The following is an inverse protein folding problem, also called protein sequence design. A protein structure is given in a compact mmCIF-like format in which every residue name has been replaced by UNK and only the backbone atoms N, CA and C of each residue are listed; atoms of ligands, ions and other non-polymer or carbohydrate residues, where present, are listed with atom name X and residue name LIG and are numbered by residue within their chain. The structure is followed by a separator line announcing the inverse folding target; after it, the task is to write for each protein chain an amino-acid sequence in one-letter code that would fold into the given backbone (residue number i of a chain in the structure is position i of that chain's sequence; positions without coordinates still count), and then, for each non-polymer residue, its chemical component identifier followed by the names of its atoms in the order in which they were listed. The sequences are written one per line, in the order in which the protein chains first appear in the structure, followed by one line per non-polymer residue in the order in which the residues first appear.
data_IF_483539561644
#
_entry.id   IF_483539561644
#
_cell.length_a   1.000
_cell.length_b   1.000
_cell.length_c   1.000
_cell.angle_alpha   90.00
_cell.angle_beta   90.00
_cell.angle_gamma   90.00
#
_symmetry.space_group_name_H-M   'P 1'
#
loop_
_entity.id
_entity.type
_entity.pdbx_description
1 polymer ?
#
# COMPACT_ATOMS: atom_id res chain seq x y z
N UNK A 1 -26.63 1.97 15.36
CA UNK A 1 -25.45 1.90 14.32
C UNK A 1 -25.19 3.56 14.24
N UNK A 2 -24.30 3.95 15.30
CA UNK A 2 -24.63 5.62 15.14
C UNK A 2 -22.67 5.97 14.84
N UNK A 3 -21.63 5.17 14.32
CA UNK A 3 -20.03 5.67 14.00
C UNK A 3 -20.04 7.02 13.20
N UNK A 4 -21.18 7.38 12.40
CA UNK A 4 -21.29 8.20 10.99
C UNK A 4 -20.54 9.98 12.21
N UNK A 5 -21.51 10.57 12.76
CA UNK A 5 -20.60 11.97 13.57
C UNK A 5 -18.91 11.94 13.97
N UNK A 6 -18.32 10.50 13.63
CA UNK A 6 -17.24 10.79 14.48
C UNK A 6 -15.97 10.55 13.73
N UNK A 7 -16.90 9.40 12.49
CA UNK A 7 -15.52 9.18 11.38
C UNK A 7 -16.00 9.91 10.28
N UNK A 8 -16.24 11.05 9.79
CA UNK A 8 -16.84 11.64 9.07
C UNK A 8 -15.25 12.75 9.11
N UNK A 9 -15.21 13.82 9.96
CA UNK A 9 -14.57 14.56 10.43
C UNK A 9 -12.85 14.03 9.89
N UNK A 10 -12.71 12.58 10.90
CA UNK A 10 -11.23 12.46 10.60
C UNK A 10 -11.02 11.61 9.26
N UNK A 11 -11.95 11.23 8.69
CA UNK A 11 -11.88 10.94 6.23
C UNK A 11 -11.76 12.67 6.12
N UNK A 12 -12.34 13.07 6.41
CA UNK A 12 -12.24 14.40 5.63
C UNK A 12 -10.60 15.51 6.01
N UNK A 13 -10.73 15.10 6.99
CA UNK A 13 -8.80 15.13 7.55
C UNK A 13 -7.88 14.53 6.71
N UNK A 14 -8.02 13.29 6.67
CA UNK A 14 -7.06 12.42 5.71
C UNK A 14 -7.21 12.41 4.66
N UNK A 15 -8.18 12.72 3.46
CA UNK A 15 -8.52 13.64 2.69
C UNK A 15 -7.88 15.04 2.64
N UNK A 16 -7.79 15.98 3.22
CA UNK A 16 -7.33 17.11 2.84
C UNK A 16 -6.13 17.24 3.21
N UNK A 17 -5.20 16.13 4.14
CA UNK A 17 -3.52 15.86 4.17
C UNK A 17 -3.25 14.78 3.09
N UNK A 18 -4.01 14.07 2.56
CA UNK A 18 -3.33 13.73 1.00
C UNK A 18 -3.54 14.60 -0.11
N UNK A 19 -4.69 15.62 -0.08
CA UNK A 19 -4.62 16.61 -0.86
C UNK A 19 -4.04 17.56 -0.93
N UNK A 20 -3.35 18.15 0.57
CA UNK A 20 -2.05 19.27 0.15
C UNK A 20 -0.52 18.76 0.00
N UNK A 21 -0.53 17.40 0.97
CA UNK A 21 0.33 16.40 0.30
C UNK A 21 1.15 16.69 -0.91
N UNK A 22 -0.15 16.50 -1.89
CA UNK A 22 0.17 16.21 -3.20
C UNK A 22 -0.09 17.90 -4.03
N UNK A 23 -0.20 18.68 -3.56
CA UNK A 23 0.17 20.44 -4.21
C UNK A 23 1.61 21.04 -3.73
N UNK A 24 2.24 20.27 -3.06
CA UNK A 24 3.83 20.91 -2.68
C UNK A 24 4.89 20.89 -3.19
N UNK A 25 5.82 21.72 -3.91
CA UNK A 25 6.66 21.74 -4.64
C UNK A 25 7.19 20.32 -5.21
N UNK A 26 7.26 19.23 -4.33
CA UNK A 26 8.02 17.62 -4.33
C UNK A 26 7.16 17.01 -4.65
N UNK A 27 5.80 17.54 -5.12
CA UNK A 27 4.96 16.11 -5.54
C UNK A 27 4.77 16.22 -6.84
N UNK A 28 6.17 16.21 -7.90
CA UNK A 28 6.55 15.56 -9.42
C UNK A 28 5.91 14.42 -9.04
N UNK A 29 5.28 14.25 -10.28
CA UNK A 29 5.54 12.10 -10.46
C UNK A 29 6.81 12.00 -11.03
N UNK A 30 7.90 11.25 -9.92
CA UNK A 30 8.99 11.06 -10.47
C UNK A 30 8.75 9.34 -10.83
N UNK A 31 10.16 9.11 -11.28
CA UNK A 31 10.38 7.32 -11.50
C UNK A 31 10.21 5.98 -10.33
N UNK A 32 9.67 5.00 -10.63
CA UNK A 32 9.55 4.24 -9.34
C UNK A 32 11.28 3.96 -9.23
N UNK A 33 11.88 3.99 -7.74
CA UNK A 33 13.26 3.70 -7.30
C UNK A 33 13.35 2.16 -7.58
N UNK A 34 15.12 2.06 -8.14
CA UNK A 34 15.09 0.53 -8.16
C UNK A 34 14.93 -0.53 -7.28
N UNK A 35 14.51 0.11 -6.01
CA UNK A 35 14.46 -0.54 -4.86
C UNK A 35 13.22 -0.89 -4.76
N UNK A 36 11.74 -0.27 -4.73
CA UNK A 36 10.97 -0.21 -5.23
C UNK A 36 10.84 -1.49 -6.23
N UNK A 37 11.37 -0.76 -7.67
CA UNK A 37 10.91 -2.26 -8.69
C UNK A 37 11.43 -3.59 -8.17
N UNK A 38 12.58 -4.03 -7.38
CA UNK A 38 12.70 -4.93 -7.13
C UNK A 38 11.49 -5.99 -5.92
N UNK A 39 10.92 -5.06 -5.28
CA UNK A 39 9.94 -5.53 -4.21
C UNK A 39 8.70 -5.59 -4.87
N UNK A 40 8.21 -4.41 -5.85
CA UNK A 40 7.38 -4.98 -6.78
C UNK A 40 7.22 -6.01 -7.43
N UNK A 41 8.94 -6.67 -8.42
CA UNK A 41 8.74 -7.58 -9.00
C UNK A 41 8.71 -9.04 -8.31
N UNK A 42 8.97 -9.19 -6.71
CA UNK A 42 9.01 -10.00 -5.91
C UNK A 42 6.85 -10.42 -5.44
N UNK A 43 6.69 -9.42 -5.20
CA UNK A 43 5.04 -9.50 -5.15
C UNK A 43 4.58 -9.82 -6.46
N UNK A 44 4.66 -9.56 -7.39
CA UNK A 44 4.13 -9.73 -8.69
C UNK A 44 4.48 -11.54 -8.97
N UNK A 45 5.39 -11.85 -8.90
CA UNK A 45 5.97 -13.66 -9.04
C UNK A 45 5.47 -14.13 -7.88
N UNK A 46 5.08 -13.57 -6.71
CA UNK A 46 3.72 -14.27 -5.72
C UNK A 46 2.98 -14.24 -6.09
N UNK A 47 2.19 -13.58 -6.39
CA UNK A 47 1.02 -13.54 -6.73
C UNK A 47 0.77 -14.33 -7.95
N UNK A 48 1.47 -14.20 -8.92
CA UNK A 48 1.60 -15.23 -10.35
C UNK A 48 1.63 -16.68 -9.66
N UNK A 49 2.82 -17.15 -8.63
CA UNK A 49 2.61 -18.10 -8.45
C UNK A 49 1.30 -18.94 -7.38
N UNK A 50 1.35 -17.95 -6.53
CA UNK A 50 -0.04 -18.21 -6.21
C UNK A 50 -1.55 -18.14 -6.82
N UNK A 51 -1.65 -17.67 -7.84
CA UNK A 51 -2.42 -17.49 -8.94
C UNK A 51 -2.52 -19.46 -9.16
N UNK A 52 -1.65 -19.39 -9.80
CA UNK A 52 -1.07 -21.15 -10.36
C UNK A 52 -1.54 -21.93 -9.33
N UNK A 53 -0.45 -21.71 -7.93
CA UNK A 53 -1.61 -22.86 -7.26
C UNK A 53 -2.36 -22.88 -6.70
N UNK A 54 -3.40 -21.76 -7.20
CA UNK A 54 -5.11 -21.76 -7.05
C UNK A 54 -5.42 -22.98 -7.82
N UNK A 55 -5.26 -22.90 -9.32
CA UNK A 55 -5.56 -24.22 -9.91
C UNK A 55 -5.74 -25.33 -9.12
N UNK A 56 -6.77 -26.49 -10.07
CA UNK A 56 -7.37 -27.41 -9.41
C UNK A 56 -5.88 -28.65 -9.91
N UNK A 57 -5.35 -28.08 -10.86
CA UNK A 57 -3.99 -29.44 -11.30
C UNK A 57 -3.29 -29.32 -10.25
N UNK A 58 -3.21 -28.26 -9.49
CA UNK A 58 -2.07 -28.36 -7.85
C UNK A 58 -2.86 -28.85 -6.84
N UNK A 59 -3.81 -29.15 -6.51
CA UNK A 59 -4.96 -29.50 -5.62
C UNK A 59 -4.72 -31.23 -5.63
N UNK A 60 -4.95 -31.54 -3.90
CA UNK A 60 -5.09 -33.08 -3.83
C UNK A 60 -6.43 -33.66 -4.65
N UNK A 61 -6.57 -34.53 -5.12
CA UNK A 61 -7.82 -34.95 -5.43
C UNK A 61 -9.04 -35.43 -4.63
N UNK A 62 -10.06 -34.59 -4.98
CA UNK A 62 -11.38 -35.11 -4.15
C UNK A 62 -11.60 -36.45 -4.60
N UNK A 63 -11.52 -37.31 -4.06
CA UNK A 63 -12.03 -39.07 -4.27
C UNK A 63 -13.67 -38.88 -4.74
N UNK A 64 -14.43 -38.30 -3.91
CA UNK A 64 -16.06 -38.02 -4.32
C UNK A 64 -16.36 -37.26 -5.47
N UNK A 65 -15.77 -36.59 -5.58
CA UNK A 65 -16.12 -35.43 -7.16
C UNK A 65 -15.05 -36.31 -8.71
N UNK A 66 -14.10 -36.93 -7.52
CA UNK A 66 -13.92 -38.04 -8.59
C UNK A 66 -14.57 -38.66 -9.48
N UNK A 67 -15.36 -39.89 -8.60
CA UNK A 67 -15.91 -40.89 -8.57
C UNK A 67 -17.47 -40.68 -9.02
N UNK A 68 -17.73 -39.19 -8.84
CA UNK A 68 -19.36 -38.58 -8.86
C UNK A 68 -19.68 -39.41 -7.89
N UNK A 69 -19.89 -39.62 -6.91
CA UNK A 69 -20.07 -40.79 -6.13
C UNK A 69 -20.86 -39.89 -4.74
N UNK A 70 -21.99 -40.05 -4.18
CA UNK A 70 -22.71 -39.57 -2.82
C UNK A 70 -21.77 -39.97 -1.63
N UNK A 71 -21.93 -39.20 -0.41
CA UNK A 71 -21.41 -39.32 0.55
C UNK A 71 -21.83 -41.01 0.90
N UNK A 72 -23.02 -41.06 0.86
CA UNK A 72 -23.40 -42.51 1.71
C UNK A 72 -23.13 -43.64 1.33
N UNK A 73 -22.65 -43.36 -0.21
CA UNK A 73 -22.14 -44.49 -0.70
C UNK A 73 -21.37 -45.90 0.01
N UNK A 74 -21.67 -46.67 -0.28
CA UNK A 74 -20.76 -48.41 0.49
C UNK A 74 -19.11 -48.43 -0.14
N UNK A 75 -18.40 -48.39 0.80
CA UNK A 75 -17.13 -47.83 0.99
C UNK A 75 -16.79 -48.91 -0.08
N UNK A 76 -16.73 -49.85 -0.05
CA UNK A 76 -16.40 -51.22 -1.04
C UNK A 76 -16.61 -50.54 -2.72
N UNK A 77 -17.88 -50.14 -3.13
CA UNK A 77 -18.53 -49.72 -4.38
C UNK A 77 -17.65 -47.99 -4.58
N UNK A 78 -17.58 -47.46 -3.71
CA UNK A 78 -16.29 -46.49 -3.90
C UNK A 78 -15.16 -46.59 -4.32
N UNK A 79 -14.46 -47.65 -3.77
CA UNK A 79 -13.14 -47.70 -3.69
C UNK A 79 -12.95 -48.45 -5.19
N UNK A 80 -13.97 -49.91 -5.42
CA UNK A 80 -13.76 -50.32 -6.85
C UNK A 80 -13.96 -49.29 -7.92
N UNK A 81 -14.96 -48.31 -7.72
CA UNK A 81 -15.14 -46.98 -8.73
C UNK A 81 -13.83 -46.57 -8.79
N UNK A 82 -13.33 -46.58 -7.58
CA UNK A 82 -11.45 -45.52 -8.05
C UNK A 82 -10.54 -45.88 -8.61
N UNK A 83 -10.32 -47.20 -7.82
CA UNK A 83 -9.89 -48.34 -8.61
C UNK A 83 -9.72 -48.45 -10.41
N UNK A 84 -11.20 -48.35 -10.67
CA UNK A 84 -11.67 -48.10 -12.24
C UNK A 84 -11.08 -46.45 -12.51
N UNK A 85 -11.29 -45.99 -11.85
CA UNK A 85 -10.45 -44.33 -12.08
C UNK A 85 -8.94 -44.63 -12.59
N UNK A 86 -8.27 -45.71 -11.28
CA UNK A 86 -6.33 -45.55 -11.54
C UNK A 86 -6.40 -46.09 -13.01
N UNK A 87 -6.96 -47.32 -13.53
CA UNK A 87 -6.86 -48.27 -14.44
C UNK A 87 -6.63 -46.96 -15.76
N UNK A 88 -7.64 -46.64 -15.77
CA UNK A 88 -7.81 -45.16 -16.57
C UNK A 88 -6.74 -44.38 -16.84
N UNK A 89 -6.81 -44.47 -15.87
CA UNK A 89 -5.23 -42.52 -15.19
C UNK A 89 -4.19 -43.13 -15.54
N UNK A 90 -3.86 -44.76 -14.14
CA UNK A 90 -2.48 -44.70 -14.43
C UNK A 90 -2.05 -45.64 -15.04
N UNK A 91 -2.54 -46.44 -15.58
CA UNK A 91 -2.79 -47.83 -16.01
C UNK A 91 -2.60 -49.06 -15.30
N UNK A 92 -2.81 -48.57 -14.08
CA UNK A 92 -2.51 -49.54 -13.35
C UNK A 92 -3.88 -49.99 -12.33
N UNK A 93 -3.70 -51.23 -12.32
CA UNK A 93 -5.13 -51.75 -11.45
C UNK A 93 -5.61 -52.35 -10.07
N UNK A 94 -4.47 -50.94 -8.89
CA UNK A 94 -3.67 -51.05 -7.96
C UNK A 94 -4.33 -49.57 -7.42
N UNK A 95 -4.80 -49.66 -6.32
CA UNK A 95 -4.93 -48.50 -5.34
C UNK A 95 -3.69 -48.13 -4.27
N UNK A 96 -3.99 -46.82 -4.30
CA UNK A 96 -2.46 -46.25 -4.28
C UNK A 96 -2.14 -46.84 -2.77
N UNK A 97 -1.47 -46.79 -1.56
CA UNK A 97 -1.12 -46.85 -0.21
C UNK A 97 -2.13 -45.45 0.32
N UNK A 98 -2.08 -44.91 0.20
CA UNK A 98 -3.03 -43.76 0.71
C UNK A 98 -4.22 -44.08 0.70
N UNK A 99 -4.73 -44.70 -0.69
CA UNK A 99 -6.14 -44.91 -0.91
C UNK A 99 -6.75 -46.05 -0.09
N UNK A 100 -5.99 -47.01 0.07
CA UNK A 100 -5.69 -47.92 0.90
C UNK A 100 -6.38 -47.32 3.09
N UNK A 101 -5.43 -46.70 3.14
CA UNK A 101 -5.85 -46.23 4.64
C UNK A 101 -7.05 -45.58 4.01
N UNK A 102 -7.00 -44.12 2.95
CA UNK A 102 -8.58 -43.80 3.39
C UNK A 102 -9.58 -45.01 3.18
N UNK A 103 -9.66 -46.01 2.41
CA UNK A 103 -10.10 -46.64 2.34
C UNK A 103 -10.97 -47.32 4.04
N UNK A 104 -9.70 -47.80 4.62
CA UNK A 104 -9.66 -47.72 6.26
C UNK A 104 -10.78 -46.91 7.18
N UNK A 105 -10.39 -45.72 7.29
CA UNK A 105 -10.83 -44.58 7.83
C UNK A 105 -12.86 -44.09 7.03
N UNK A 106 -13.09 -44.62 5.91
CA UNK A 106 -14.18 -44.43 5.28
C UNK A 106 -15.29 -45.08 6.03
N UNK A 107 -14.86 -46.35 6.76
CA UNK A 107 -15.85 -46.99 7.29
C UNK A 107 -17.06 -45.89 8.05
N UNK A 108 -16.69 -45.29 8.71
CA UNK A 108 -17.03 -44.33 9.34
C UNK A 108 -18.07 -43.20 8.78
N UNK A 109 -19.10 -42.84 8.86
CA UNK A 109 -19.87 -41.32 7.99
C UNK A 109 -18.91 -39.83 8.50
N UNK A 110 -18.48 -39.95 10.19
CA UNK A 110 -18.09 -38.74 10.39
C UNK A 110 -16.73 -38.82 9.72
N UNK A 111 -15.67 -39.89 9.67
CA UNK A 111 -14.54 -39.77 9.11
C UNK A 111 -14.60 -38.86 7.72
N UNK A 112 -15.68 -39.36 6.73
CA UNK A 112 -15.96 -38.74 5.40
C UNK A 112 -16.50 -37.34 5.55
N UNK A 113 -17.14 -36.87 6.35
CA UNK A 113 -17.62 -35.29 6.99
C UNK A 113 -15.74 -34.42 7.10
N UNK A 114 -14.54 -35.80 8.00
CA UNK A 114 -13.82 -34.75 8.44
C UNK A 114 -12.80 -35.00 7.09
N UNK A 115 -12.66 -36.01 6.32
CA UNK A 115 -11.73 -36.08 4.90
C UNK A 115 -12.38 -33.89 3.76
N UNK A 116 -13.75 -34.00 4.32
CA UNK A 116 -14.13 -32.77 3.78
C UNK A 116 -13.87 -31.73 4.08
N UNK A 117 -13.59 -31.77 5.51
CA UNK A 117 -12.81 -30.39 6.24
C UNK A 117 -11.53 -30.30 6.27
N UNK A 118 -10.84 -31.55 6.83
CA UNK A 118 -9.31 -31.60 7.09
C UNK A 118 -8.33 -31.85 5.27
N UNK A 119 -9.31 -32.53 4.37
CA UNK A 119 -8.79 -33.22 3.39
C UNK A 119 -8.00 -34.47 3.33
N UNK A 120 -7.14 -35.14 2.10
CA UNK A 120 -6.78 -36.72 2.25
C UNK A 120 -5.34 -36.76 2.74
N UNK A 121 -4.93 -35.55 3.00
CA UNK A 121 -3.20 -35.91 4.13
C UNK A 121 -3.75 -35.89 5.46
N UNK A 122 -4.45 -34.99 5.59
CA UNK A 122 -4.47 -35.19 7.40
C UNK A 122 -5.29 -36.17 7.39
N UNK A 123 -6.26 -36.60 7.09
CA UNK A 123 -6.90 -38.14 6.96
C UNK A 123 -6.10 -39.25 7.09
N UNK A 124 -5.26 -39.14 5.92
CA UNK A 124 -4.68 -40.93 6.17
C UNK A 124 -3.14 -40.12 7.15
N UNK A 125 -2.32 -39.47 7.16
CA UNK A 125 -1.48 -39.17 7.63
C UNK A 125 -1.42 -39.31 9.37
N UNK A 126 -2.67 -39.18 9.90
CA UNK A 126 -2.27 -38.28 10.84
C UNK A 126 -2.57 -39.69 11.94
N UNK A 127 -1.26 -39.89 12.64
CA UNK A 127 -1.33 -41.71 13.60
C UNK A 127 -2.24 -41.70 14.34
N UNK A 128 -2.35 -40.60 15.45
CA UNK A 128 -2.75 -40.30 16.58
C UNK A 128 -4.45 -39.77 16.48
N UNK A 129 -4.73 -39.57 15.65
CA UNK A 129 -6.02 -38.41 15.31
C UNK A 129 -7.27 -39.60 15.16
N UNK A 130 -8.36 -39.50 16.48
CA UNK A 130 -9.45 -40.02 16.35
C UNK A 130 -10.76 -39.70 15.56
N UNK A 131 -11.84 -40.06 15.17
CA UNK A 131 -12.83 -39.20 14.68
C UNK A 131 -13.97 -38.58 15.84
N UNK A 132 -13.72 -39.24 17.37
CA UNK A 132 -14.62 -38.53 18.27
C UNK A 132 -13.63 -38.00 19.05
N UNK A 133 -12.67 -37.08 18.51
CA UNK A 133 -11.78 -36.14 18.90
C UNK A 133 -11.40 -35.22 17.72
N UNK A 134 -12.01 -33.85 17.77
CA UNK A 134 -12.14 -33.03 16.10
C UNK A 134 -10.70 -32.09 17.03
N UNK A 135 -10.32 -32.34 17.99
CA UNK A 135 -9.28 -31.25 17.93
C UNK A 135 -7.49 -31.80 17.50
N UNK A 136 -7.95 -33.40 17.69
CA UNK A 136 -6.54 -34.06 17.18
C UNK A 136 -6.19 -33.85 15.72
N UNK A 137 -7.46 -34.09 15.09
CA UNK A 137 -7.38 -33.69 13.56
C UNK A 137 -7.11 -31.92 13.07
N UNK A 138 -7.74 -31.07 14.24
CA UNK A 138 -7.65 -29.93 13.72
C UNK A 138 -5.73 -29.22 13.98
N UNK A 139 -5.21 -29.99 15.24
CA UNK A 139 -4.27 -29.61 15.81
C UNK A 139 -2.94 -30.47 14.88
N UNK A 140 -3.20 -31.27 13.96
CA UNK A 140 -2.64 -32.13 12.95
C UNK A 140 -2.51 -31.13 11.63
N UNK A 141 -3.91 -30.74 11.50
CA UNK A 141 -3.76 -29.61 10.39
C UNK A 141 -2.92 -28.33 9.90
N UNK A 142 -2.68 -27.63 11.47
CA UNK A 142 -2.32 -26.14 11.74
C UNK A 142 -1.31 -26.19 10.94
N UNK A 143 -0.19 -27.32 10.66
CA UNK A 143 1.02 -26.59 10.26
C UNK A 143 1.15 -26.82 8.60
N UNK A 144 0.03 -27.31 8.09
CA UNK A 144 0.07 -27.18 6.40
C UNK A 144 -1.19 -26.03 6.69
N UNK A 145 -1.59 -25.42 7.34
CA UNK A 145 -2.56 -24.47 7.25
C UNK A 145 -1.76 -23.25 7.93
N UNK A 146 -0.95 -23.23 8.35
CA UNK A 146 0.24 -22.14 8.53
C UNK A 146 1.42 -22.11 7.79
N UNK A 147 1.73 -22.92 7.40
CA UNK A 147 2.61 -23.06 6.78
C UNK A 147 3.04 -21.94 5.49
N UNK A 148 2.48 -22.09 4.63
CA UNK A 148 1.90 -21.18 3.48
C UNK A 148 1.72 -19.78 4.33
N UNK A 149 0.80 -19.48 5.19
CA UNK A 149 1.13 -18.11 5.78
C UNK A 149 2.81 -17.70 6.20
N UNK A 150 3.51 -18.61 6.75
CA UNK A 150 4.65 -18.11 7.32
C UNK A 150 5.86 -17.85 5.93
N UNK A 151 5.55 -18.43 4.91
CA UNK A 151 6.06 -18.08 3.85
C UNK A 151 5.55 -17.26 3.36
N UNK A 152 4.19 -16.43 3.13
CA UNK A 152 3.52 -15.54 2.55
C UNK A 152 4.22 -14.08 3.51
N UNK A 153 3.89 -14.26 4.64
CA UNK A 153 4.73 -13.25 5.63
C UNK A 153 6.09 -12.72 5.56
N UNK A 154 7.24 -14.12 5.06
CA UNK A 154 8.60 -13.82 4.88
C UNK A 154 8.48 -12.93 3.77
N UNK A 155 7.84 -13.47 2.82
CA UNK A 155 7.57 -12.30 0.88
C UNK A 155 7.10 -11.21 1.34
N UNK A 156 6.28 -10.95 2.10
CA UNK A 156 5.65 -9.40 2.75
C UNK A 156 7.14 -8.88 3.25
N UNK A 157 7.53 -9.45 4.10
CA UNK A 157 8.15 -8.63 5.18
C UNK A 157 9.77 -8.63 4.40
N UNK A 158 9.93 -9.62 3.42
CA UNK A 158 11.46 -9.16 2.78
C UNK A 158 10.83 -8.02 1.64
N UNK A 159 9.47 -8.08 1.36
CA UNK A 159 9.51 -6.86 -0.37
C UNK A 159 9.27 -5.85 0.75
N UNK A 160 8.74 -5.39 1.81
CA UNK A 160 8.72 -4.31 2.52
C UNK A 160 10.08 -3.86 3.22
N UNK A 161 11.27 -4.49 3.36
CA UNK A 161 12.27 -4.50 3.79
C UNK A 161 13.26 -3.09 3.54
N UNK A 162 13.84 -2.51 4.49
CA UNK A 162 14.87 -1.17 4.01
C UNK A 162 15.59 -1.96 3.18
N UNK A 163 16.18 -2.83 2.88
CA UNK A 163 17.19 -3.46 2.43
C UNK A 163 16.55 -3.76 0.57
N UNK A 164 15.86 -4.25 0.56
CA UNK A 164 15.01 -4.26 -0.88
C UNK A 164 14.52 -3.19 -0.98
N UNK A 165 13.63 -2.64 -0.30
CA UNK A 165 12.22 -1.50 -1.04
C UNK A 165 13.12 -0.34 -0.63
N UNK A 166 14.20 0.14 0.20
CA UNK A 166 14.41 1.15 0.88
C UNK A 166 13.38 1.60 1.34
N UNK A 167 13.46 3.15 1.83
CA UNK A 167 12.44 3.73 3.27
C UNK A 167 11.40 4.12 2.70
N UNK A 168 10.87 4.01 1.17
CA UNK A 168 9.90 3.65 0.79
C UNK A 168 9.19 2.44 0.96
N UNK A 169 9.53 1.35 1.36
CA UNK A 169 9.01 0.23 1.59
C UNK A 169 8.84 -0.20 3.34
N UNK A 170 9.84 0.13 3.63
CA UNK A 170 9.83 0.16 5.32
C UNK A 170 8.44 0.59 5.71
N UNK A 171 7.84 1.63 5.35
CA UNK A 171 6.81 2.18 5.68
C UNK A 171 5.24 1.34 5.59
N UNK A 172 5.46 0.38 4.72
CA UNK A 172 4.49 -0.24 4.81
C UNK A 172 4.14 -1.70 5.99
N UNK A 173 5.70 -2.07 6.30
CA UNK A 173 6.31 -3.53 6.83
C UNK A 173 5.32 -3.63 8.05
N UNK A 174 4.90 -2.86 8.74
CA UNK A 174 3.84 -2.90 9.62
C UNK A 174 2.01 -3.17 9.06
N UNK A 175 2.03 -2.60 8.06
CA UNK A 175 0.87 -2.86 7.70
C UNK A 175 0.43 -4.33 7.14
N UNK A 176 1.50 -4.67 6.23
CA UNK A 176 2.14 -5.89 5.88
C UNK A 176 1.69 -6.87 6.54
N UNK A 177 2.87 -6.66 7.71
CA UNK A 177 2.68 -7.74 9.09
C UNK A 177 1.38 -8.35 9.44
N UNK A 178 0.04 -6.75 9.58
CA UNK A 178 -0.76 -7.30 10.39
C UNK A 178 -1.79 -7.35 9.25
N UNK A 179 -1.68 -7.00 8.37
CA UNK A 179 -2.53 -7.93 6.70
C UNK A 179 -1.97 -9.26 6.65
N UNK A 180 -1.10 -9.78 6.79
CA UNK A 180 -0.24 -11.32 6.82
C UNK A 180 -0.93 -12.06 8.07
N UNK A 181 -0.80 -11.70 9.46
CA UNK A 181 -1.38 -12.21 10.56
C UNK A 181 -2.50 -11.92 10.51
N UNK A 182 -3.41 -11.18 10.20
CA UNK A 182 -4.73 -11.13 10.55
C UNK A 182 -5.66 -12.08 9.41
N UNK A 183 -4.94 -12.25 8.28
CA UNK A 183 -5.08 -12.90 7.21
C UNK A 183 -4.88 -14.72 7.65
N UNK A 184 -4.11 -15.09 8.33
CA UNK A 184 -3.66 -16.32 8.85
C UNK A 184 -4.79 -16.54 10.01
N UNK A 185 -4.97 -15.74 10.81
CA UNK A 185 -5.99 -15.55 11.79
C UNK A 185 -7.54 -15.90 11.35
N UNK A 186 -7.45 -15.54 10.34
CA UNK A 186 -9.00 -15.48 9.49
C UNK A 186 -9.12 -17.09 9.14
N UNK A 187 -8.19 -17.61 8.58
CA UNK A 187 -7.96 -19.09 8.03
C UNK A 187 -8.45 -19.75 8.65
N UNK A 188 -7.39 -20.01 9.92
CA UNK A 188 -7.37 -20.79 11.40
C UNK A 188 -8.73 -20.49 11.69
N UNK A 189 -9.00 -19.55 11.94
CA UNK A 189 -10.99 -19.10 12.49
C UNK A 189 -11.84 -19.52 11.80
N UNK A 190 -11.80 -19.69 10.42
CA UNK A 190 -12.76 -20.42 9.60
C UNK A 190 -12.60 -22.05 9.80
N UNK A 191 -11.07 -22.35 9.63
CA UNK A 191 -10.80 -24.08 9.63
C UNK A 191 -11.69 -24.37 11.18
N UNK A 192 -11.79 -24.00 12.29
CA UNK A 192 -12.07 -23.99 13.49
C UNK A 192 -13.54 -23.86 13.52
N UNK A 193 -13.74 -22.90 13.03
CA UNK A 193 -15.52 -22.53 13.53
C UNK A 193 -16.45 -23.05 11.95
N UNK A 194 -15.63 -24.41 11.47
CA UNK A 194 -16.83 -25.17 10.46
C UNK A 194 -17.35 -26.10 11.06
N UNK A 195 -18.58 -25.98 10.51
CA UNK A 195 -19.43 -27.12 11.09
C UNK A 195 -19.64 -28.55 9.78
N UNK A 196 -18.94 -29.12 9.75
CA UNK A 196 -19.05 -30.62 9.07
C UNK A 196 -19.62 -31.37 8.95
N UNK A 197 -20.67 -30.87 9.97
CA UNK A 197 -22.02 -32.04 9.84
C UNK A 197 -23.11 -31.90 8.84
N UNK A 198 -22.54 -30.50 8.52
CA UNK A 198 -23.96 -29.50 7.35
C UNK A 198 -23.67 -30.28 6.39
N UNK A 199 -22.50 -31.29 5.98
CA UNK A 199 -23.17 -32.05 4.30
C UNK A 199 -23.07 -33.59 4.77
N UNK A 200 -23.60 -34.01 6.04
CA UNK A 200 -24.26 -35.33 6.43
C UNK A 200 -25.27 -35.45 5.62
N UNK A 201 -26.10 -34.62 5.85
CA UNK A 201 -28.11 -34.73 5.14
C UNK A 201 -27.84 -34.67 3.09
N UNK A 202 -26.68 -33.94 2.73
CA UNK A 202 -26.33 -33.76 1.16
C UNK A 202 -26.50 -34.88 0.73
N UNK A 203 -27.19 -35.04 -0.64
CA UNK A 203 -27.65 -36.14 -1.52
C UNK A 203 -26.46 -36.20 -2.57
N UNK A 204 -26.51 -35.05 -2.88
CA UNK A 204 -26.02 -34.91 -5.03
C UNK A 204 -24.26 -34.25 -4.19
N UNK A 205 -23.84 -34.46 -4.72
CA UNK A 205 -22.24 -34.31 -5.16
C UNK A 205 -22.07 -33.01 -5.52
N UNK A 206 -22.48 -32.16 -6.31
CA UNK A 206 -22.90 -31.00 -6.80
C UNK A 206 -22.96 -30.00 -5.43
N UNK A 207 -23.77 -30.06 -4.45
CA UNK A 207 -24.24 -29.78 -3.49
C UNK A 207 -23.13 -29.84 -2.35
N UNK A 208 -22.27 -30.82 -2.51
CA UNK A 208 -21.14 -30.80 -1.13
C UNK A 208 -20.22 -30.16 -1.05
N UNK A 209 -19.96 -29.30 -0.18
CA UNK A 209 -19.18 -28.02 0.52
C UNK A 209 -17.65 -28.77 0.52
N UNK A 210 -16.91 -29.02 -0.12
CA UNK A 210 -15.35 -29.31 0.02
C UNK A 210 -14.95 -28.37 0.36
N UNK A 211 -15.04 -28.32 1.02
CA UNK A 211 -14.65 -26.83 2.25
C UNK A 211 -12.66 -26.90 2.22
N UNK A 212 -12.31 -27.96 2.38
CA UNK A 212 -10.86 -28.22 2.16
C UNK A 212 -10.11 -27.74 0.89
N UNK A 213 -10.83 -27.59 -0.04
CA UNK A 213 -10.34 -27.31 -1.90
C UNK A 213 -11.09 -25.96 -1.61
N UNK A 214 -12.08 -25.15 -0.96
CA UNK A 214 -12.35 -24.69 -0.95
C UNK A 214 -11.49 -23.10 -0.27
N UNK A 215 -10.82 -23.45 1.04
CA UNK A 215 -10.27 -23.00 1.74
C UNK A 215 -8.96 -22.94 1.12
N UNK A 216 -8.00 -23.98 0.20
CA UNK A 216 -7.48 -23.91 -0.63
C UNK A 216 -7.29 -22.18 -1.58
N UNK A 217 -8.34 -22.38 -1.81
CA UNK A 217 -8.67 -21.55 -3.52
C UNK A 217 -8.59 -19.97 -2.85
N UNK A 218 -9.32 -20.25 -1.53
CA UNK A 218 -9.63 -19.18 -1.07
C UNK A 218 -8.11 -18.30 -0.26
N UNK A 219 -7.12 -19.09 0.16
CA UNK A 219 -5.78 -19.13 0.64
C UNK A 219 -4.99 -18.10 -0.39
N UNK A 220 -4.67 -18.85 -1.77
CA UNK A 220 -3.89 -18.42 -2.68
C UNK A 220 -4.73 -17.63 -3.46
N UNK A 221 -5.68 -17.57 -3.64
CA UNK A 221 -6.17 -16.36 -4.05
C UNK A 221 -6.12 -14.93 -3.02
N UNK A 222 -6.24 -14.85 -1.74
CA UNK A 222 -6.24 -13.91 -0.74
C UNK A 222 -4.70 -13.02 -0.96
N UNK A 223 -3.49 -14.50 -0.73
CA UNK A 223 -2.48 -13.80 -0.71
C UNK A 223 -2.07 -12.60 -2.27
N UNK A 224 -2.63 -13.35 -3.17
CA UNK A 224 -2.47 -12.52 -4.46
C UNK A 224 -3.01 -11.31 -4.24
N UNK A 225 -4.40 -10.97 -3.64
CA UNK A 225 -5.24 -9.83 -3.48
C UNK A 225 -4.40 -8.76 -2.66
N UNK A 226 -3.61 -9.94 -1.43
CA UNK A 226 -2.45 -8.61 -0.48
C UNK A 226 -1.23 -8.59 -1.04
N UNK A 227 -1.05 -9.30 -1.77
CA UNK A 227 0.34 -8.77 -2.69
C UNK A 227 0.10 -7.48 -4.17
N UNK A 228 -1.44 -7.72 -4.61
CA UNK A 228 -1.44 -6.67 -5.71
C UNK A 228 -1.91 -5.42 -4.81
N UNK A 229 -2.41 -5.38 -3.71
CA UNK A 229 -2.27 -4.40 -2.96
C UNK A 229 -1.22 -3.76 -2.40
N UNK A 230 0.05 -4.29 -2.08
CA UNK A 230 0.93 -3.75 -1.58
C UNK A 230 1.72 -3.62 -2.99
N UNK A 231 1.59 -4.26 -4.06
CA UNK A 231 2.40 -3.40 -4.90
C UNK A 231 1.65 -2.55 -6.15
N UNK A 232 0.31 -2.55 -5.49
CA UNK A 232 -0.32 -1.30 -5.88
C UNK A 232 -0.24 0.33 -4.98
N UNK A 233 0.17 -0.09 -3.20
CA UNK A 233 0.66 1.03 -2.24
C UNK A 233 2.12 1.62 -3.09
N UNK A 234 2.71 0.68 -2.69
CA UNK A 234 4.44 0.73 -3.40
C UNK A 234 4.64 1.91 -4.54
N UNK A 235 3.64 1.07 -5.48
CA UNK A 235 3.95 2.43 -6.53
C UNK A 235 2.85 3.13 -6.62
N UNK A 236 2.22 3.87 -5.77
CA UNK A 236 1.37 4.65 -5.90
C UNK A 236 2.24 5.55 -4.91
N UNK A 237 2.97 5.29 -3.70
CA UNK A 237 3.36 6.31 -2.91
C UNK A 237 5.15 6.43 -3.66
N UNK A 238 5.94 5.47 -3.92
CA UNK A 238 7.35 5.85 -4.38
C UNK A 238 7.08 6.61 -5.98
N UNK A 239 6.25 6.75 -6.19
CA UNK A 239 5.49 7.48 -7.41
C UNK A 239 5.36 8.78 -7.24
N UNK A 240 4.88 9.41 -6.24
CA UNK A 240 4.31 10.80 -5.87
C UNK A 240 3.02 10.64 -5.81
N UNK A 241 2.42 10.01 -6.19
CA UNK A 241 0.88 9.74 -6.63
C UNK A 241 -0.79 9.54 -5.56
N UNK A 242 0.03 8.93 -4.20
CA UNK A 242 -0.73 8.61 -2.90
C UNK A 242 0.52 9.01 -2.38
N UNK A 243 0.16 10.07 -0.74
CA UNK A 243 1.02 9.93 0.12
C UNK A 243 2.07 10.13 0.31
N UNK A 244 1.97 11.62 -0.45
CA UNK A 244 3.68 12.20 -0.21
C UNK A 244 4.02 12.36 0.76
N UNK A 245 5.76 11.70 0.82
CA UNK A 245 6.24 11.83 2.14
C UNK A 245 7.02 13.61 1.95
N UNK A 246 6.80 14.17 3.05
CA UNK A 246 7.56 15.46 2.57
C UNK A 246 8.76 15.33 3.62
N UNK A 247 9.65 16.21 2.80
CA UNK A 247 10.72 15.90 2.90
C UNK A 247 11.36 15.72 4.45
N UNK A 248 12.66 15.24 5.39
CA UNK A 248 13.10 15.43 6.52
C UNK A 248 13.10 17.00 7.14
N UNK A 249 13.05 17.23 8.09
CA UNK A 249 13.35 18.54 8.55
C UNK A 249 14.66 18.79 8.72
N UNK A 250 15.69 17.80 8.32
CA UNK A 250 17.02 18.09 8.53
C UNK A 250 17.16 18.46 6.34
N UNK A 251 16.44 17.82 5.76
CA UNK A 251 16.71 18.19 4.24
C UNK A 251 16.17 19.38 3.91
N UNK A 252 14.67 19.68 4.49
CA UNK A 252 14.13 21.10 4.54
C UNK A 252 15.03 22.13 4.87
N UNK A 253 15.60 21.76 6.29
CA UNK A 253 16.76 23.27 6.31
C UNK A 253 17.72 23.14 5.33
N UNK A 254 18.25 22.20 4.79
CA UNK A 254 19.45 22.18 3.77
C UNK A 254 18.90 22.92 3.02
N UNK A 255 17.80 22.49 1.93
CA UNK A 255 17.30 23.45 1.22
C UNK A 255 16.84 24.87 1.34
N UNK A 256 16.26 25.36 2.42
CA UNK A 256 16.39 26.60 2.93
C UNK A 256 17.46 26.94 2.65
N UNK A 257 18.59 26.69 3.57
CA UNK A 257 19.81 27.08 4.07
C UNK A 257 20.53 27.52 2.45
N UNK A 258 20.58 26.17 1.36
CA UNK A 258 20.99 26.58 0.39
C UNK A 258 19.97 27.90 -0.39
N UNK A 259 18.95 28.16 -0.20
CA UNK A 259 18.30 29.35 -1.05
C UNK A 259 18.87 30.22 -0.21
N UNK A 260 18.97 30.03 1.38
CA UNK A 260 19.34 31.89 1.65
C UNK A 260 20.93 32.22 1.21
N UNK A 261 21.40 31.17 1.00
CA UNK A 261 23.27 31.62 0.54
C UNK A 261 23.39 31.80 -0.32
N UNK A 262 22.54 31.27 -1.47
CA UNK A 262 22.56 31.65 -3.06
C UNK A 262 21.90 33.30 -3.29
N UNK A 263 21.28 33.50 -1.91
CA UNK A 263 20.40 35.07 -2.35
C UNK A 263 21.30 36.01 -1.67
N UNK A 264 22.10 35.55 -0.45
CA UNK A 264 23.72 35.83 0.08
C UNK A 264 24.30 36.29 -0.93
N UNK A 265 24.89 35.01 -1.83
CA UNK A 265 26.09 35.02 -2.43
C UNK A 265 25.43 36.43 -3.62
N UNK A 266 24.51 36.29 -3.95
CA UNK A 266 23.68 37.63 -4.92
C UNK A 266 23.86 38.93 -3.97
N UNK A 267 23.22 39.07 -3.20
CA UNK A 267 22.84 40.78 -2.23
C UNK A 267 24.92 40.90 -2.12
N UNK A 268 26.08 39.34 -1.70
CA UNK A 268 27.25 40.52 -1.53
C UNK A 268 27.79 40.96 -2.96
N UNK A 269 27.07 40.25 -3.75
CA UNK A 269 27.68 41.06 -5.31
C UNK A 269 27.17 42.02 -5.95
N UNK A 270 26.01 42.18 -5.63
CA UNK A 270 24.85 43.38 -5.62
C UNK A 270 25.72 44.41 -4.73
N UNK A 271 26.42 44.12 -3.44
CA UNK A 271 27.17 44.91 -2.64
C UNK A 271 27.89 45.77 -3.28
N UNK A 272 28.93 44.77 -3.59
CA UNK A 272 30.03 45.15 -4.26
C UNK A 272 30.11 45.99 -5.59
N UNK A 273 28.92 45.41 -6.23
CA UNK A 273 29.01 46.33 -7.73
C UNK A 273 28.69 48.04 -7.07
N UNK A 274 27.45 47.92 -6.02
CA UNK A 274 27.52 49.25 -5.77
C UNK A 274 28.52 49.89 -4.84
N UNK A 275 29.17 49.17 -4.29
CA UNK A 275 30.28 49.71 -3.83
C UNK A 275 31.53 50.16 -4.92
N UNK A 276 31.53 49.20 -6.04
CA UNK A 276 32.47 49.79 -6.76
C UNK A 276 32.17 51.21 -7.83
N UNK A 277 30.51 51.03 -8.08
CA UNK A 277 30.12 52.82 -8.79
C UNK A 277 29.99 53.33 -7.56
N UNK A 278 29.95 53.62 -6.40
CA UNK A 278 29.90 54.96 -5.53
C UNK A 278 31.40 55.32 -5.45
N UNK A 279 32.34 54.21 -5.52
CA UNK A 279 34.10 54.36 -5.16
C UNK A 279 34.72 55.43 -6.76
N UNK A 280 34.34 54.83 -8.28
CA UNK A 280 34.63 55.42 -9.25
C UNK A 280 33.87 56.63 -9.81
N UNK A 281 34.57 57.78 -9.39
CA UNK A 281 33.74 58.57 -9.76
C UNK A 281 32.93 59.04 -11.23
N UNK A 282 33.46 58.25 -12.47
CA UNK A 282 33.39 58.29 -13.62
C UNK A 282 31.72 57.40 -14.01
N UNK A 283 31.75 56.24 -12.97
CA UNK A 283 30.95 55.76 -13.02
C UNK A 283 29.74 56.15 -12.10
N UNK A 284 30.03 57.18 -10.92
CA UNK A 284 28.88 57.41 -9.81
C UNK A 284 28.77 58.71 -10.76
N UNK A 285 29.09 59.56 -11.35
CA UNK A 285 28.63 60.73 -12.07
C UNK A 285 27.57 59.97 -13.30
N UNK A 286 27.84 58.68 -14.06
CA UNK A 286 27.34 58.01 -14.50
C UNK A 286 25.72 57.39 -14.63
N UNK A 287 25.47 57.34 -13.16
CA UNK A 287 24.55 56.82 -12.36
C UNK A 287 24.09 57.41 -11.95
N UNK A 288 24.23 58.94 -11.40
CA UNK A 288 23.59 59.77 -11.11
C UNK A 288 22.52 60.71 -12.12
N UNK A 289 23.68 60.91 -13.16
CA UNK A 289 23.03 60.95 -14.77
C UNK A 289 21.75 60.10 -15.48
N UNK A 290 22.25 58.67 -14.97
CA UNK A 290 21.01 57.99 -15.54
C UNK A 290 19.62 57.90 -14.59
N UNK A 291 19.32 58.36 -13.34
CA UNK A 291 18.56 58.81 -12.41
C UNK A 291 18.31 59.64 -12.68
N UNK A 292 19.04 60.88 -12.68
CA UNK A 292 18.49 62.26 -13.06
C UNK A 292 17.37 61.85 -14.00
N UNK A 293 18.07 61.78 -15.20
CA UNK A 293 17.50 61.42 -16.36
C UNK A 293 15.93 60.59 -16.57
N UNK A 294 16.19 59.49 -16.20
CA UNK A 294 14.99 58.76 -15.46
C UNK A 294 13.69 59.05 -15.15
N UNK A 295 14.17 59.69 -14.16
CA UNK A 295 13.33 61.36 -13.28
C UNK A 295 12.60 61.90 -14.23
N UNK A 296 13.09 62.55 -15.09
CA UNK A 296 12.98 63.77 -15.62
C UNK A 296 11.91 62.65 -16.81
N UNK A 297 12.43 61.99 -17.54
CA UNK A 297 11.86 60.98 -18.50
C UNK A 297 10.36 60.33 -18.04
N UNK A 298 10.52 60.04 -16.50
CA UNK A 298 9.06 59.23 -16.26
C UNK A 298 8.18 60.24 -15.44
N UNK A 299 9.02 61.68 -15.15
CA UNK A 299 7.55 62.84 -15.00
C UNK A 299 7.45 63.27 -16.21
N UNK A 300 8.30 63.69 -17.35
CA UNK A 300 7.49 63.77 -18.49
C UNK A 300 6.28 62.75 -19.43
N UNK A 301 6.69 61.35 -18.95
CA UNK A 301 5.83 60.57 -19.27
C UNK A 301 4.40 60.32 -18.62
N UNK A 302 4.52 60.71 -17.08
CA UNK A 302 3.39 60.56 -16.38
C UNK A 302 2.53 62.16 -15.95
N UNK A 303 3.22 62.97 -16.90
CA UNK A 303 2.47 64.38 -17.02
C UNK A 303 1.95 64.05 -18.62
N UNK A 304 1.93 63.22 -19.13
CA UNK A 304 1.29 63.13 -20.70
C UNK A 304 -0.44 62.19 -20.45
N UNK A 305 -0.74 63.38 -20.99
CA UNK A 305 -2.78 63.06 -21.18
C UNK A 305 -2.81 61.63 -21.09
N UNK A 306 -2.51 60.68 -21.93
CA UNK A 306 -2.56 60.07 -22.43
C UNK A 306 -2.61 58.72 -21.00
N UNK A 307 -1.08 59.00 -20.55
CA UNK A 307 -0.64 58.09 -19.58
C UNK A 307 -1.88 58.24 -17.79
N UNK A 308 -2.29 59.33 -18.29
CA UNK A 308 -2.97 60.23 -16.94
C UNK A 308 -4.20 59.97 -17.02
N UNK A 309 -4.75 59.49 -17.87
CA UNK A 309 -5.94 58.86 -18.46
C UNK A 309 -6.16 57.45 -17.94
N UNK A 310 -4.99 57.07 -18.78
CA UNK A 310 -5.28 55.43 -18.33
C UNK A 310 -4.62 55.23 -17.14
N UNK A 311 -3.95 55.65 -16.26
CA UNK A 311 -3.88 55.24 -14.87
C UNK A 311 -5.05 55.86 -14.40
N UNK A 312 -5.88 56.87 -14.75
CA UNK A 312 -6.87 57.13 -13.56
C UNK A 312 -8.34 56.12 -14.28
N UNK A 313 -8.05 55.68 -15.54
CA UNK A 313 -8.84 54.67 -15.95
C UNK A 313 -8.97 53.74 -15.31
N UNK A 314 -7.51 52.67 -15.20
CA UNK A 314 -7.09 51.84 -14.17
C UNK A 314 -7.44 52.00 -13.01
N UNK A 315 -7.09 53.17 -11.99
CA UNK A 315 -7.69 53.61 -10.74
C UNK A 315 -9.13 53.24 -10.58
N UNK A 316 -9.78 53.92 -11.95
CA UNK A 316 -11.17 53.97 -11.13
C UNK A 316 -12.01 52.85 -11.54
N UNK A 317 -10.99 51.46 -11.98
CA UNK A 317 -11.43 50.21 -11.81
C UNK A 317 -10.71 49.18 -11.28
N UNK A 318 -9.76 49.91 -10.04
CA UNK A 318 -9.05 49.31 -9.41
C UNK A 318 -10.16 48.89 -7.54
N UNK A 319 -11.07 47.99 -7.40
CA UNK A 319 -11.42 48.16 -6.34
C UNK A 319 -10.39 48.34 -5.12
N UNK A 320 -9.98 49.31 -4.31
CA UNK A 320 -9.90 49.93 -3.47
C UNK A 320 -9.62 48.89 -2.37
N UNK A 321 -10.61 48.44 -1.68
CA UNK A 321 -11.04 47.53 -0.77
C UNK A 321 -10.07 46.00 -0.94
N UNK A 322 -9.99 45.37 -2.63
CA UNK A 322 -9.39 44.21 -2.59
C UNK A 322 -7.93 44.73 -2.44
N UNK A 323 -7.37 45.77 -2.98
CA UNK A 323 -5.85 45.70 -2.60
C UNK A 323 -5.09 46.36 -1.22
N UNK A 324 -6.28 46.75 -0.14
CA UNK A 324 -5.53 46.79 0.96
C UNK A 324 -5.81 45.71 1.65
N UNK A 325 -6.96 44.76 1.49
CA UNK A 325 -6.47 43.45 1.89
C UNK A 325 -5.49 42.54 1.52
N UNK A 326 -5.04 43.23 0.11
CA UNK A 326 -4.31 42.48 -0.22
C UNK A 326 -2.92 42.63 0.20
N UNK A 327 -2.41 44.32 0.13
CA UNK A 327 -1.77 44.88 1.04
C UNK A 327 -1.78 44.22 2.60
N UNK A 328 -2.53 44.65 3.05
CA UNK A 328 -2.72 44.03 4.64
C UNK A 328 -2.14 42.29 4.70
N UNK A 329 -2.47 41.70 3.80
CA UNK A 329 -1.89 40.29 3.56
C UNK A 329 -0.20 40.24 3.41
N UNK A 330 -0.07 41.13 2.32
CA UNK A 330 1.52 40.97 2.23
C UNK A 330 2.31 41.58 3.14
N UNK A 331 1.81 42.51 4.28
CA UNK A 331 2.46 43.25 5.05
C UNK A 331 2.35 41.96 6.36
N UNK A 332 1.49 41.70 6.79
CA UNK A 332 1.05 40.33 8.06
C UNK A 332 2.15 39.00 7.12
N UNK A 333 2.19 38.63 5.96
CA UNK A 333 2.78 37.84 5.65
C UNK A 333 4.45 38.34 5.82
N UNK A 334 5.02 39.67 5.63
CA UNK A 334 6.05 39.66 6.03
C UNK A 334 6.50 39.68 7.05
N UNK A 335 5.74 40.27 8.21
CA UNK A 335 5.74 40.44 9.61
C UNK A 335 5.60 39.19 10.34
N UNK A 336 5.04 38.01 9.73
CA UNK A 336 5.14 36.57 10.35
C UNK A 336 6.52 36.01 10.02
N UNK A 337 6.68 36.15 8.92
CA UNK A 337 8.63 35.61 8.53
C UNK A 337 9.55 36.30 9.40
N UNK A 338 9.42 37.42 9.83
CA UNK A 338 9.95 38.15 10.60
C UNK A 338 9.87 37.52 12.24
N UNK A 339 8.54 37.73 12.44
CA UNK A 339 8.55 37.07 14.09
C UNK A 339 8.83 35.42 14.00
N UNK A 340 8.67 34.76 13.02
CA UNK A 340 8.77 33.17 13.38
C UNK A 340 10.69 33.17 13.20
N UNK A 341 11.31 34.28 12.23
CA UNK A 341 13.02 34.38 12.62
C UNK A 341 13.59 34.82 14.08
N UNK A 342 12.74 35.94 14.50
CA UNK A 342 12.83 35.65 15.46
C UNK A 342 12.69 35.30 16.50
N UNK A 343 11.50 34.38 16.94
CA UNK A 343 11.46 33.52 17.71
C UNK A 343 11.98 32.23 17.57
N UNK A 344 12.57 31.48 16.42
CA UNK A 344 13.94 31.01 16.41
C UNK A 344 15.21 31.10 17.27
N UNK A 345 15.30 32.36 16.60
CA UNK A 345 16.79 33.25 17.59
C UNK A 345 16.59 33.46 18.61
N UNK A 346 15.77 33.34 19.34
CA UNK A 346 15.46 33.50 20.90
C UNK A 346 15.20 32.23 21.61
N UNK A 347 15.11 30.97 20.82
CA UNK A 347 14.82 29.75 21.02
C UNK A 347 16.42 29.25 21.33
N UNK A 348 16.97 29.66 20.30
CA UNK A 348 18.35 28.69 20.19
C UNK A 348 19.30 29.80 21.15
N UNK A 349 19.15 30.89 21.54
CA UNK A 349 19.78 31.58 22.49
C UNK A 349 19.65 30.96 24.03
N UNK A 350 18.36 30.63 24.53
CA UNK A 350 18.59 29.96 25.64
C UNK A 350 18.52 28.71 26.15
N UNK A 351 18.85 27.74 24.82
CA UNK A 351 19.44 26.17 25.22
C UNK A 351 20.78 26.37 25.16
#
# INVERSE_FOLDING_TARGET
MTFGPLLIPKALQIYRSIRASSQGPHSRVRRVPPGVTRARTILWLFAIASIILSLPAFAPENVFTLTQSRLQIPVGTLFTRLQGMRLLTTGQDVLTARDEVLRNKFASMTSRLLYLQYGPDVLAGCPFCSSDDLVTYFLYALPSVLGPHILHLAVLGLATSGLVAGPEGARWRMWAVISGVMFAGLEVWRLASYNHKLNAGTTRVEELDAFHWNLRVFRWFGFAIIDAFFDAALWLTSTNRWLVQPLSLSERLEDSTRAVEMVKGKLSMLGAVKNTVMRDRGLRERNEAYWTNEGVVMGEVSEEREVVEGMNQAMGRMDLTTLEEQAAGMADSVVAVMNAGIINAVKERAG
#
